data_IF_051862692898
#
_entry.id   IF_051862692898
#
_cell.length_a   1.000
_cell.length_b   1.000
_cell.length_c   1.000
_cell.angle_alpha   90.00
_cell.angle_beta   90.00
_cell.angle_gamma   90.00
#
_symmetry.space_group_name_H-M   'P 1'
#
loop_
_entity.id
_entity.type
_entity.pdbx_description
1 polymer ?
#
# COMPACT_ATOMS: atom_id res chain seq x y z
N UNK A 1 4.35 73.17 19.25
CA UNK A 1 5.39 72.09 18.85
C UNK A 1 3.82 70.97 18.30
N UNK A 2 3.87 70.55 17.43
CA UNK A 2 3.01 69.53 17.14
C UNK A 2 3.93 67.90 16.94
N UNK A 3 4.13 67.41 17.84
CA UNK A 3 4.44 65.92 17.87
C UNK A 3 3.74 65.14 17.11
N UNK A 4 4.70 64.44 15.57
CA UNK A 4 3.95 63.50 14.15
C UNK A 4 4.44 62.01 15.42
N UNK A 5 3.58 61.37 15.85
CA UNK A 5 3.72 60.44 15.91
C UNK A 5 4.11 59.15 14.91
N UNK A 6 5.05 58.75 14.55
CA UNK A 6 5.11 57.93 12.99
C UNK A 6 4.47 56.79 13.71
N UNK A 7 3.48 55.61 13.86
CA UNK A 7 3.38 54.40 13.73
C UNK A 7 3.99 53.80 12.67
N UNK A 8 5.27 52.57 13.46
CA UNK A 8 5.89 51.79 12.33
C UNK A 8 4.50 50.39 12.09
N UNK A 9 3.77 50.32 11.33
CA UNK A 9 3.04 48.83 11.19
C UNK A 9 4.48 47.69 10.73
N UNK A 10 4.94 46.94 11.63
CA UNK A 10 5.71 45.86 10.92
C UNK A 10 4.79 44.79 10.93
N UNK A 11 4.88 44.88 9.32
CA UNK A 11 4.33 44.03 8.54
C UNK A 11 4.60 42.31 8.87
N UNK A 12 4.28 41.28 9.81
CA UNK A 12 4.95 39.65 9.75
C UNK A 12 4.70 39.25 8.49
N UNK A 13 5.21 39.24 7.81
CA UNK A 13 5.12 38.06 6.57
C UNK A 13 4.98 36.84 7.18
N UNK A 14 4.11 36.26 7.87
CA UNK A 14 3.61 34.92 7.86
C UNK A 14 3.93 33.90 7.15
N UNK A 15 5.24 33.34 6.70
CA UNK A 15 5.75 32.11 5.90
C UNK A 15 4.72 31.37 6.14
N UNK A 16 3.73 31.11 4.80
CA UNK A 16 3.05 29.55 4.70
C UNK A 16 3.74 28.47 5.14
N UNK A 17 3.33 28.00 7.03
CA UNK A 17 3.40 26.96 7.03
C UNK A 17 2.89 25.29 6.58
N UNK A 18 3.23 24.56 6.54
CA UNK A 18 2.25 23.73 5.87
C UNK A 18 1.73 23.07 7.45
N UNK A 19 0.75 21.74 7.08
CA UNK A 19 -0.01 21.47 7.79
C UNK A 19 0.22 21.45 8.89
N UNK A 20 -0.16 21.89 10.70
CA UNK A 20 0.22 21.62 11.61
C UNK A 20 0.07 20.40 12.47
N UNK A 21 0.59 20.43 13.81
CA UNK A 21 0.29 19.20 14.90
C UNK A 21 -1.81 19.31 14.66
N UNK A 22 -1.65 17.40 15.46
CA UNK A 22 -3.05 17.09 15.27
C UNK A 22 -3.95 18.25 16.68
N UNK A 23 -5.13 18.67 16.08
CA UNK A 23 -5.87 19.06 17.10
C UNK A 23 -5.76 20.62 16.52
N UNK A 24 -5.19 21.43 15.75
CA UNK A 24 -5.05 22.53 15.45
C UNK A 24 -5.60 22.70 13.89
N UNK A 25 -6.33 23.83 13.59
CA UNK A 25 -6.99 24.32 12.23
C UNK A 25 -5.90 23.84 11.07
N UNK A 26 -6.55 23.45 9.79
CA UNK A 26 -5.85 22.89 8.71
C UNK A 26 -5.02 21.86 8.77
N UNK A 27 -4.88 21.03 10.49
CA UNK A 27 -4.28 19.84 10.58
C UNK A 27 -4.81 18.29 9.31
N UNK A 28 -4.03 18.28 8.90
CA UNK A 28 -4.38 16.82 7.07
C UNK A 28 -4.23 15.40 8.32
N UNK A 29 -4.19 15.17 9.07
CA UNK A 29 -3.28 14.04 9.90
C UNK A 29 -4.17 12.87 9.92
N UNK A 30 -4.58 11.49 9.67
CA UNK A 30 -5.65 11.02 9.72
C UNK A 30 -5.64 9.83 10.66
N UNK A 31 -6.71 10.10 11.82
CA UNK A 31 -6.80 8.94 12.84
C UNK A 31 -6.59 7.31 12.20
N UNK A 32 -5.97 6.45 12.80
CA UNK A 32 -5.87 5.17 12.49
C UNK A 32 -7.16 4.40 12.61
N UNK A 33 -8.53 5.28 13.50
CA UNK A 33 -10.04 4.81 13.84
C UNK A 33 -10.95 5.74 12.56
N UNK A 34 -10.00 6.78 11.31
CA UNK A 34 -10.86 6.65 10.59
C UNK A 34 -11.90 5.62 9.46
N UNK A 35 -12.84 5.99 9.29
CA UNK A 35 -13.86 5.10 8.42
C UNK A 35 -13.43 5.69 6.82
N UNK A 36 -12.36 6.16 6.47
CA UNK A 36 -11.80 6.73 4.98
C UNK A 36 -11.38 5.23 4.88
N UNK A 37 -10.61 4.37 5.50
CA UNK A 37 -9.39 3.21 5.54
C UNK A 37 -10.39 2.29 4.21
N UNK A 38 -10.59 1.81 3.83
CA UNK A 38 -10.71 0.49 2.66
C UNK A 38 -10.07 -0.44 3.08
N UNK A 39 -8.63 -0.49 3.34
CA UNK A 39 -8.23 -1.92 3.68
C UNK A 39 -6.33 -1.10 4.33
N UNK A 40 -5.24 -2.19 4.87
CA UNK A 40 -4.13 -1.88 5.08
C UNK A 40 -3.39 -2.94 4.48
N UNK A 41 -2.13 -2.43 4.68
CA UNK A 41 -0.82 -3.35 4.06
C UNK A 41 -1.00 -4.81 4.38
N UNK A 42 -1.00 -5.86 3.87
CA UNK A 42 -0.43 -7.17 4.40
C UNK A 42 0.38 -8.21 4.03
N UNK A 43 1.40 -7.55 3.00
CA UNK A 43 2.32 -8.06 2.60
C UNK A 43 3.69 -7.25 1.87
N UNK A 44 4.65 -7.30 2.30
CA UNK A 44 5.79 -6.31 2.00
C UNK A 44 7.50 -7.37 2.40
N UNK A 45 8.61 -6.34 2.14
CA UNK A 45 9.81 -6.64 2.52
C UNK A 45 10.59 -5.58 2.92
N UNK A 46 11.53 -5.80 3.47
CA UNK A 46 12.40 -4.92 4.51
C UNK A 46 14.16 -5.16 4.24
N UNK A 47 14.62 -3.96 3.57
CA UNK A 47 16.07 -3.64 3.36
C UNK A 47 16.79 -3.01 4.62
N UNK A 48 17.19 -3.30 5.49
CA UNK A 48 17.06 -2.89 6.96
C UNK A 48 18.81 -1.83 6.36
N UNK A 49 18.39 -0.41 7.08
CA UNK A 49 19.56 0.79 6.79
C UNK A 49 20.46 0.24 8.46
N UNK A 50 21.38 0.96 8.30
CA UNK A 50 22.53 0.86 9.49
C UNK A 50 22.16 1.63 10.73
N UNK A 51 22.72 1.21 11.66
CA UNK A 51 22.33 1.58 13.29
C UNK A 51 22.93 2.87 13.60
N UNK A 52 23.96 3.20 12.42
CA UNK A 52 24.59 4.47 12.06
C UNK A 52 25.30 4.44 10.91
N UNK A 53 25.08 5.16 9.80
CA UNK A 53 25.75 5.37 8.79
C UNK A 53 27.48 5.93 8.71
N UNK A 54 27.22 6.98 9.63
CA UNK A 54 28.98 7.48 9.88
C UNK A 54 29.82 6.05 10.65
N UNK A 55 29.07 5.35 10.99
CA UNK A 55 29.82 4.39 11.74
C UNK A 55 29.05 2.82 11.26
N UNK A 56 29.53 2.16 10.19
CA UNK A 56 28.89 1.07 10.05
C UNK A 56 29.14 -0.47 10.81
N UNK A 57 30.12 -0.29 11.38
CA UNK A 57 30.51 -0.99 12.65
C UNK A 57 29.86 -1.27 13.62
N UNK A 58 28.98 -0.95 13.94
CA UNK A 58 27.53 -1.00 14.71
C UNK A 58 26.51 -1.78 13.93
N UNK A 59 26.67 -1.96 12.92
CA UNK A 59 26.12 -3.27 12.12
C UNK A 59 24.85 -2.84 11.34
N UNK A 60 23.10 -2.88 11.04
CA UNK A 60 22.45 -2.72 10.34
C UNK A 60 21.10 -2.92 12.22
N UNK A 61 20.29 -2.29 11.62
CA UNK A 61 18.78 -2.47 12.90
C UNK A 61 18.46 -3.60 12.94
N UNK A 62 18.07 -3.94 13.97
CA UNK A 62 16.98 -5.56 14.23
C UNK A 62 16.12 -5.03 14.70
N UNK A 63 15.19 -4.22 15.06
CA UNK A 63 14.02 -4.18 15.69
C UNK A 63 12.88 -4.21 15.05
N UNK A 64 11.51 -5.25 15.33
CA UNK A 64 11.00 -5.48 14.60
C UNK A 64 10.58 -6.61 13.27
N UNK A 65 10.07 -6.77 12.34
CA UNK A 65 9.38 -7.53 11.73
C UNK A 65 8.64 -6.82 10.77
N UNK A 66 8.26 -7.27 9.46
CA UNK A 66 7.93 -6.16 8.07
C UNK A 66 6.10 -6.85 8.63
N UNK A 67 5.72 -7.85 9.03
CA UNK A 67 4.50 -8.66 9.96
C UNK A 67 4.18 -7.67 10.73
N UNK A 68 4.37 -7.14 11.54
CA UNK A 68 4.47 -6.50 12.58
C UNK A 68 3.69 -4.72 11.78
N UNK A 69 3.82 -4.58 10.39
CA UNK A 69 3.24 -3.25 9.56
C UNK A 69 1.72 -3.94 9.04
N UNK A 70 1.53 -5.03 9.56
CA UNK A 70 0.39 -5.30 8.65
C UNK A 70 -0.69 -5.18 8.95
N UNK A 71 -1.84 -4.83 9.04
CA UNK A 71 -3.16 -4.24 9.68
C UNK A 71 -3.10 -3.31 10.35
N UNK A 72 -4.24 -2.94 10.74
CA UNK A 72 -4.53 -1.27 11.50
C UNK A 72 -2.93 -1.28 12.26
N UNK A 73 -2.77 0.14 12.96
CA UNK A 73 -1.73 0.22 13.78
C UNK A 73 -1.49 -0.21 15.11
N UNK A 74 -0.53 -0.96 15.79
CA UNK A 74 -0.52 -1.29 17.10
C UNK A 74 0.58 -0.90 17.74
N UNK A 75 1.17 -1.35 18.75
CA UNK A 75 2.44 -1.28 19.21
C UNK A 75 3.71 -1.66 18.77
N UNK A 76 3.31 -3.00 18.40
CA UNK A 76 4.59 -3.23 17.51
C UNK A 76 5.19 -2.36 16.12
N UNK A 77 6.27 -2.27 15.82
CA UNK A 77 7.08 -1.50 14.77
C UNK A 77 8.06 -2.21 14.11
N UNK A 78 8.17 -1.53 12.40
CA UNK A 78 9.28 -1.93 12.10
C UNK A 78 10.61 -0.52 12.18
N UNK A 79 11.48 -1.12 12.42
CA UNK A 79 12.31 -0.08 12.48
C UNK A 79 13.25 -0.11 11.07
N UNK A 80 13.59 0.79 10.81
CA UNK A 80 14.21 0.85 9.02
C UNK A 80 15.37 1.04 9.21
N UNK A 81 16.10 1.95 10.43
CA UNK A 81 17.35 2.51 10.34
C UNK A 81 18.17 3.41 9.20
N UNK A 82 19.24 4.16 9.28
CA UNK A 82 19.65 4.87 8.35
C UNK A 82 19.86 4.28 7.22
N UNK A 83 18.63 5.60 6.33
CA UNK A 83 18.78 4.45 4.55
C UNK A 83 18.16 3.17 4.49
N UNK A 84 17.56 2.46 5.45
CA UNK A 84 16.97 1.17 5.53
C UNK A 84 15.74 1.94 4.47
N UNK A 85 14.81 1.01 3.85
CA UNK A 85 13.40 0.92 3.03
C UNK A 85 12.54 -0.45 3.42
N UNK A 86 11.55 -0.07 3.38
CA UNK A 86 10.35 -1.31 3.11
C UNK A 86 9.25 -1.10 2.26
N UNK A 87 9.12 -2.21 1.74
CA UNK A 87 8.14 -2.47 0.15
C UNK A 87 7.29 -3.34 0.72
N UNK A 88 6.12 -2.47 0.39
CA UNK A 88 4.64 -3.36 0.39
C UNK A 88 4.05 -3.55 -1.04
N UNK A 89 3.40 -4.62 -1.37
CA UNK A 89 2.60 -4.59 -2.15
C UNK A 89 1.01 -4.92 -2.05
N UNK A 90 0.55 -4.67 -2.95
CA UNK A 90 -1.13 -4.07 -2.55
C UNK A 90 -1.68 -5.03 -4.03
N UNK A 91 -2.49 -6.05 -3.52
CA UNK A 91 -2.92 -7.09 -4.43
C UNK A 91 -4.26 -6.25 -5.34
N UNK A 92 -5.14 -5.90 -4.29
CA UNK A 92 -5.85 -4.58 -4.62
C UNK A 92 -5.23 -3.30 -5.28
N UNK A 93 -4.88 -2.73 -6.12
CA UNK A 93 -4.02 -1.43 -6.41
C UNK A 93 -4.30 -0.03 -6.33
N UNK A 94 -4.61 0.39 -5.43
CA UNK A 94 -4.74 1.51 -4.69
C UNK A 94 -5.34 2.40 -6.62
N UNK A 95 -5.60 3.74 -5.93
CA UNK A 95 -6.11 5.31 -7.43
C UNK A 95 -6.10 6.06 -6.97
N UNK A 96 -5.87 7.16 -7.52
CA UNK A 96 -6.11 8.31 -7.74
C UNK A 96 -7.31 8.74 -7.13
N UNK A 97 -7.45 8.57 -5.99
CA UNK A 97 -9.13 9.36 -6.17
C UNK A 97 -9.37 10.44 -5.62
N UNK A 98 -10.77 10.76 -4.76
CA UNK A 98 -10.60 12.56 -4.67
C UNK A 98 -10.13 13.08 -3.36
N UNK A 99 -8.70 13.58 -3.03
CA UNK A 99 -8.37 13.68 -1.56
C UNK A 99 -7.15 12.72 -1.62
N UNK A 100 -6.47 12.41 -0.52
CA UNK A 100 -5.82 11.57 0.26
C UNK A 100 -6.14 10.25 0.00
N UNK A 101 -5.27 8.89 -1.08
CA UNK A 101 -5.44 7.74 -1.38
C UNK A 101 -4.88 6.93 -0.31
N UNK A 102 -3.88 7.64 0.55
CA UNK A 102 -3.68 6.30 1.68
C UNK A 102 -2.69 7.24 2.79
N UNK A 103 -2.67 6.87 3.89
CA UNK A 103 -1.59 7.39 5.16
C UNK A 103 -0.63 6.33 5.37
N UNK A 104 0.31 7.11 6.18
CA UNK A 104 1.62 6.33 6.13
C UNK A 104 1.64 6.28 8.06
N UNK A 105 1.95 5.00 9.14
CA UNK A 105 1.73 5.63 10.36
C UNK A 105 3.29 5.40 10.43
N UNK A 106 3.24 6.19 11.76
CA UNK A 106 4.62 5.91 12.55
C UNK A 106 4.27 5.69 14.28
N UNK A 107 5.42 5.49 14.60
CA UNK A 107 5.35 5.45 16.37
C UNK A 107 5.47 6.43 17.00
N UNK A 108 5.56 7.73 16.50
CA UNK A 108 5.90 9.28 17.25
C UNK A 108 5.28 9.19 18.81
N UNK A 109 6.09 9.61 19.35
CA UNK A 109 6.05 9.52 20.92
C UNK A 109 5.08 10.77 21.48
N UNK A 110 5.42 11.88 19.96
CA UNK A 110 4.49 13.10 20.49
C UNK A 110 4.27 13.99 19.27
N UNK A 111 4.18 15.26 19.14
CA UNK A 111 3.81 16.23 18.19
C UNK A 111 5.24 17.17 17.26
N UNK A 112 6.06 16.51 18.44
CA UNK A 112 8.01 17.15 18.25
C UNK A 112 8.79 16.42 17.84
N UNK A 113 8.54 15.04 18.88
CA UNK A 113 9.30 13.89 18.51
C UNK A 113 8.93 13.14 17.06
N UNK A 114 9.86 13.71 16.00
CA UNK A 114 9.48 12.53 15.10
C UNK A 114 10.64 11.99 14.41
N UNK A 115 10.03 10.97 13.54
CA UNK A 115 11.38 10.48 12.20
C UNK A 115 10.79 10.56 11.33
N UNK A 116 11.63 10.87 9.88
CA UNK A 116 10.30 11.36 9.01
C UNK A 116 11.33 9.82 7.71
N UNK A 117 10.43 9.51 6.99
CA UNK A 117 10.76 8.87 5.74
C UNK A 117 10.35 9.19 4.82
N UNK A 118 10.77 9.37 3.00
CA UNK A 118 10.14 9.37 2.25
C UNK A 118 9.81 8.14 1.91
N UNK A 119 8.45 8.55 1.20
CA UNK A 119 7.35 8.01 0.34
C UNK A 119 8.03 7.78 -1.31
N UNK A 120 7.23 6.66 -1.66
CA UNK A 120 7.62 6.43 -3.08
C UNK A 120 6.49 5.13 -3.54
N UNK A 121 6.08 5.20 -4.65
CA UNK A 121 5.20 4.67 -5.40
C UNK A 121 5.49 3.56 -6.58
N UNK A 122 5.26 2.63 -6.96
CA UNK A 122 4.93 2.30 -8.41
C UNK A 122 3.44 1.54 -8.67
N UNK A 123 3.36 1.18 -10.41
CA UNK A 123 2.50 0.69 -10.95
C UNK A 123 3.75 -0.78 -11.28
N UNK A 124 4.26 -0.85 -11.18
CA UNK A 124 4.85 -2.12 -11.87
C UNK A 124 6.01 -3.16 -10.75
N UNK A 125 6.30 -2.20 -9.83
CA UNK A 125 7.02 -2.50 -8.82
C UNK A 125 8.83 -2.61 -8.91
N UNK A 126 8.64 -1.50 -10.18
CA UNK A 126 10.26 -1.51 -10.49
C UNK A 126 10.37 -0.19 -10.78
N UNK A 127 9.70 0.58 -11.34
CA UNK A 127 10.18 2.11 -11.41
C UNK A 127 9.13 2.93 -10.24
N UNK A 128 9.91 3.05 -9.16
CA UNK A 128 9.30 4.16 -7.86
C UNK A 128 9.65 5.47 -8.19
N UNK A 129 8.29 6.40 -7.46
CA UNK A 129 8.67 7.86 -7.73
C UNK A 129 8.37 8.01 -6.78
N UNK A 130 8.91 9.12 -6.01
CA UNK A 130 9.22 9.62 -4.39
C UNK A 130 7.98 10.75 -4.39
N UNK A 131 7.34 11.33 -3.69
CA UNK A 131 6.71 12.31 -3.44
C UNK A 131 7.65 13.64 -3.44
N UNK A 132 7.12 14.42 -3.97
CA UNK A 132 8.27 16.00 -3.90
C UNK A 132 8.24 16.49 -2.23
N UNK A 133 9.15 16.16 -1.60
CA UNK A 133 9.16 16.36 -0.24
C UNK A 133 9.95 17.68 -0.08
N UNK A 134 9.03 18.04 0.87
CA UNK A 134 10.25 19.55 1.24
C UNK A 134 10.60 19.47 2.89
N UNK A 135 11.65 20.35 3.44
CA UNK A 135 11.74 20.67 4.99
C UNK A 135 12.56 22.14 4.89
N UNK A 136 11.54 22.60 5.62
CA UNK A 136 12.32 24.24 6.51
C UNK A 136 12.75 24.16 7.92
N UNK A 137 13.08 22.85 8.07
CA UNK A 137 13.61 22.85 9.81
C UNK A 137 15.06 23.66 9.04
N UNK A 138 15.81 24.37 10.36
CA UNK A 138 17.11 25.04 10.32
C UNK A 138 18.07 23.81 10.38
N UNK A 139 19.00 24.27 9.42
CA UNK A 139 20.24 23.23 9.18
C UNK A 139 21.43 24.00 9.27
N UNK A 140 21.36 24.53 10.70
CA UNK A 140 22.56 25.61 11.41
C UNK A 140 23.29 24.58 12.51
N UNK A 141 22.18 24.00 13.06
CA UNK A 141 22.68 22.62 14.17
C UNK A 141 22.12 21.59 14.01
N UNK A 142 23.08 20.87 14.24
CA UNK A 142 22.07 19.24 14.00
C UNK A 142 20.90 18.76 14.65
N UNK A 143 19.70 18.27 14.51
CA UNK A 143 18.72 17.93 15.50
C UNK A 143 19.68 16.64 16.23
N UNK A 144 19.70 16.58 17.72
CA UNK A 144 20.07 15.50 18.21
C UNK A 144 19.37 14.47 18.34
N UNK A 145 19.41 12.79 18.60
CA UNK A 145 18.47 11.88 18.68
C UNK A 145 17.08 12.23 19.97
N UNK A 146 16.76 13.23 20.55
CA UNK A 146 16.02 13.42 21.22
C UNK A 146 15.71 14.76 20.88
N UNK A 147 16.13 15.40 20.23
CA UNK A 147 15.26 16.93 19.76
C UNK A 147 14.13 16.84 19.11
N UNK A 148 13.44 18.32 18.92
CA UNK A 148 12.34 18.35 18.72
C UNK A 148 11.96 19.20 16.93
N UNK A 149 11.33 18.37 16.23
CA UNK A 149 11.33 19.00 14.99
C UNK A 149 10.03 19.37 14.95
N UNK A 150 10.14 20.69 14.18
CA UNK A 150 8.69 21.34 14.28
C UNK A 150 7.68 20.87 13.12
N UNK A 151 6.29 20.35 13.26
CA UNK A 151 5.35 19.45 12.36
C UNK A 151 5.21 20.27 11.27
N UNK A 152 4.77 21.72 11.32
CA UNK A 152 4.39 22.54 10.68
C UNK A 152 5.23 23.11 9.48
N UNK A 153 7.04 22.45 9.63
CA UNK A 153 7.95 22.71 8.73
C UNK A 153 8.17 21.76 7.96
N UNK A 154 7.52 20.53 7.74
CA UNK A 154 7.32 19.81 7.02
C UNK A 154 6.01 19.17 6.37
N UNK A 155 6.65 18.74 4.58
CA UNK A 155 5.46 18.10 4.18
C UNK A 155 6.17 16.99 2.63
N UNK A 156 5.38 16.18 2.74
CA UNK A 156 5.04 14.95 1.82
C UNK A 156 5.97 14.33 2.39
N UNK A 157 6.50 14.05 3.74
CA UNK A 157 7.99 13.05 4.14
C UNK A 157 6.57 12.73 5.41
N UNK A 158 6.37 10.94 5.73
CA UNK A 158 5.84 10.28 6.70
C UNK A 158 6.80 10.57 7.85
N UNK A 159 6.01 10.50 8.98
CA UNK A 159 6.28 10.20 10.27
C UNK A 159 6.04 12.17 11.01
N UNK A 160 5.33 12.54 10.40
CA UNK A 160 5.00 13.98 10.52
C UNK A 160 3.95 13.79 11.73
N UNK A 161 2.93 13.02 12.66
CA UNK A 161 2.11 12.89 13.06
C UNK A 161 2.65 11.92 14.35
N UNK A 162 2.36 12.20 15.66
CA UNK A 162 2.35 10.80 16.48
C UNK A 162 2.01 9.78 16.30
N UNK A 163 1.89 8.69 16.72
CA UNK A 163 0.99 7.37 16.94
C UNK A 163 -0.20 7.45 17.18
N UNK A 164 -0.62 6.59 16.02
CA UNK A 164 -2.35 6.91 15.35
C UNK A 164 -2.59 7.60 15.01
N UNK A 165 -1.89 8.72 14.63
CA UNK A 165 -2.48 9.73 13.51
C UNK A 165 -1.19 9.48 12.39
N UNK A 166 -1.95 9.35 11.30
CA UNK A 166 -1.00 9.06 9.79
C UNK A 166 -0.70 10.07 9.40
N UNK A 167 0.32 10.08 8.55
CA UNK A 167 0.70 11.44 7.46
C UNK A 167 -0.39 10.85 5.99
N UNK A 168 -1.08 11.67 5.44
CA UNK A 168 -1.65 11.21 4.41
C UNK A 168 -1.03 11.97 2.76
N UNK A 169 -0.65 10.78 1.77
CA UNK A 169 -0.50 11.28 0.39
C UNK A 169 -1.63 11.26 -0.57
N UNK A 170 -1.72 12.10 -1.48
CA UNK A 170 -2.37 12.32 -2.83
C UNK A 170 -1.41 12.06 -4.03
N UNK A 171 -2.39 11.09 -4.57
CA UNK A 171 -1.50 10.10 -5.90
C UNK A 171 -1.58 11.58 -7.20
N UNK A 172 -2.16 12.14 -7.19
CA UNK A 172 -2.35 13.90 -8.00
C UNK A 172 -1.38 14.34 -7.90
N UNK A 173 -0.12 14.09 -6.36
CA UNK A 173 1.16 15.04 -6.58
C UNK A 173 2.52 14.25 -7.85
N UNK A 174 1.72 13.70 -8.04
CA UNK A 174 2.62 12.59 -9.33
C UNK A 174 1.77 12.56 -10.77
N UNK A 175 0.70 12.90 -11.00
CA UNK A 175 -0.10 12.75 -12.25
C UNK A 175 1.25 13.60 -13.42
N UNK A 176 1.26 12.66 -14.50
CA UNK A 176 1.63 13.17 -15.55
C UNK A 176 3.45 12.54 -15.99
N UNK A 177 3.37 11.15 -14.78
CA UNK A 177 4.70 10.57 -14.83
C UNK A 177 4.35 9.33 -15.52
N UNK A 178 5.38 9.73 -16.58
CA UNK A 178 4.89 8.98 -17.67
C UNK A 178 5.40 7.38 -17.34
N UNK A 179 5.93 6.98 -16.66
CA UNK A 179 6.09 5.42 -15.95
C UNK A 179 5.77 5.00 -14.69
N UNK A 180 4.49 6.14 -14.47
CA UNK A 180 3.73 5.84 -13.47
C UNK A 180 2.15 5.57 -13.62
N UNK A 181 1.49 4.95 -13.83
CA UNK A 181 -0.19 4.54 -13.62
C UNK A 181 -0.66 4.77 -12.34
N UNK A 182 -1.36 6.16 -11.88
CA UNK A 182 -1.76 6.49 -10.82
C UNK A 182 -3.31 5.81 -10.77
N UNK A 183 -3.66 5.56 -11.67
CA UNK A 183 -4.59 4.29 -11.78
C UNK A 183 -4.87 2.92 -11.21
N UNK A 184 -3.54 2.54 -11.26
CA UNK A 184 -2.89 0.86 -10.57
C UNK A 184 -1.95 1.17 -9.98
N UNK A 185 -1.38 2.05 -8.78
CA UNK A 185 -0.47 1.42 -7.79
C UNK A 185 -0.43 0.39 -7.54
N UNK A 186 0.48 -0.44 -7.68
CA UNK A 186 0.36 -2.05 -6.91
C UNK A 186 1.96 -1.59 -5.83
N UNK A 187 2.55 -0.74 -5.64
CA UNK A 187 3.38 -0.85 -4.34
C UNK A 187 3.86 0.64 -3.72
N UNK A 188 3.90 0.32 -2.51
CA UNK A 188 4.40 1.83 -2.03
C UNK A 188 5.68 1.17 -1.16
N UNK A 189 6.66 2.30 -1.39
CA UNK A 189 8.42 1.48 -0.54
C UNK A 189 8.34 3.29 0.53
N UNK A 190 8.70 3.17 1.39
CA UNK A 190 8.78 3.73 2.63
C UNK A 190 10.67 3.77 2.36
N UNK A 191 11.11 4.82 2.50
CA UNK A 191 12.87 5.09 2.57
C UNK A 191 13.58 6.29 3.84
N UNK A 192 13.72 5.66 5.04
CA UNK A 192 14.16 6.25 6.09
C UNK A 192 15.01 7.51 5.50
N UNK A 193 14.69 8.55 6.01
CA UNK A 193 15.29 9.88 6.10
C UNK A 193 16.36 10.03 7.05
N UNK A 194 17.82 9.72 6.55
CA UNK A 194 18.66 9.91 7.33
C UNK A 194 18.97 11.31 7.67
N UNK A 195 19.05 11.75 8.54
CA UNK A 195 18.86 13.29 9.11
C UNK A 195 19.49 13.82 9.52
N UNK A 196 21.10 13.53 9.09
CA UNK A 196 22.28 13.78 9.26
C UNK A 196 22.14 15.13 8.62
N UNK A 197 22.99 16.46 8.30
CA UNK A 197 23.48 17.70 8.11
C UNK A 197 24.53 17.74 7.63
N UNK A 198 25.53 16.74 7.53
CA UNK A 198 26.46 16.54 7.04
C UNK A 198 26.35 16.08 5.40
N UNK A 199 26.93 16.77 4.55
CA UNK A 199 26.78 16.57 3.01
C UNK A 199 26.87 14.66 2.47
N UNK A 200 27.99 13.95 3.26
CA UNK A 200 28.39 13.04 3.13
C UNK A 200 27.21 11.67 3.27
N UNK A 201 26.35 12.36 4.72
CA UNK A 201 25.37 11.33 4.97
C UNK A 201 24.00 11.79 4.64
N UNK A 202 23.58 13.13 4.52
CA UNK A 202 22.53 13.63 4.73
C UNK A 202 21.44 13.56 3.52
N UNK A 203 20.36 13.18 3.82
CA UNK A 203 18.93 13.16 2.92
C UNK A 203 18.77 14.38 2.26
N UNK A 204 18.54 14.90 1.41
CA UNK A 204 17.73 15.63 0.90
C UNK A 204 16.48 16.10 0.11
N UNK A 205 15.73 16.87 0.19
CA UNK A 205 14.38 17.43 -0.22
C UNK A 205 14.36 17.74 -1.59
N UNK A 206 13.07 17.77 -2.41
CA UNK A 206 12.79 18.26 -3.52
C UNK A 206 13.24 19.48 -4.05
N UNK A 207 13.78 20.42 -2.97
CA UNK A 207 14.66 21.12 -3.56
C UNK A 207 16.23 21.23 -3.15
N UNK A 208 16.22 20.72 -2.80
CA UNK A 208 18.32 20.36 -2.33
C UNK A 208 18.66 20.94 -0.95
N UNK A 209 17.48 20.69 -0.30
CA UNK A 209 18.04 21.55 1.24
C UNK A 209 18.34 19.84 1.65
N UNK A 210 19.20 19.84 2.92
CA UNK A 210 19.33 18.76 3.76
C UNK A 210 18.73 18.92 4.79
N UNK A 211 17.62 17.50 4.86
CA UNK A 211 16.50 17.31 5.99
C UNK A 211 17.23 17.31 7.32
N UNK A 212 16.97 17.80 7.99
CA UNK A 212 17.71 17.80 9.72
C UNK A 212 16.22 17.22 10.38
N UNK A 213 16.79 15.46 10.84
CA UNK A 213 15.91 15.15 11.15
C UNK A 213 16.82 14.26 13.05
N UNK A 214 16.60 13.92 13.37
CA UNK A 214 16.79 13.50 14.48
C UNK A 214 18.05 12.48 13.99
N UNK A 215 19.20 12.80 14.60
CA UNK A 215 20.07 12.08 13.60
C UNK A 215 21.87 12.71 15.02
N UNK A 216 22.30 11.26 15.27
CA UNK A 216 22.52 9.90 15.46
C UNK A 216 21.64 9.55 15.68
N UNK A 217 20.90 8.15 15.50
CA UNK A 217 20.03 7.57 16.75
C UNK A 217 20.20 6.31 16.70
N UNK A 218 21.57 5.66 17.28
CA UNK A 218 22.49 4.71 17.25
C UNK A 218 21.75 3.83 18.10
N UNK A 219 20.97 3.28 17.94
CA UNK A 219 19.82 2.12 18.78
C UNK A 219 19.59 1.16 17.49
N UNK A 220 19.00 -0.13 18.46
CA UNK A 220 18.83 -1.13 17.77
C UNK A 220 17.31 -1.03 16.83
N UNK A 221 16.37 0.18 17.32
CA UNK A 221 15.19 0.89 17.02
C UNK A 221 15.31 2.15 16.10
N UNK A 222 16.29 2.14 15.37
CA UNK A 222 16.69 3.47 15.44
C UNK A 222 16.45 3.99 13.69
N UNK A 223 16.20 5.19 13.55
CA UNK A 223 15.71 5.76 11.97
C UNK A 223 13.77 5.78 12.02
N UNK A 224 13.35 5.38 11.10
CA UNK A 224 12.33 5.71 10.72
C UNK A 224 11.24 4.45 11.59
N UNK A 225 10.33 4.51 12.23
CA UNK A 225 9.36 2.93 13.35
C UNK A 225 8.36 3.11 12.57
N UNK A 226 8.23 2.15 11.25
CA UNK A 226 7.04 2.02 10.68
C UNK A 226 5.89 1.40 11.47
N UNK A 227 4.76 1.86 11.63
CA UNK A 227 3.31 1.03 12.32
C UNK A 227 2.80 0.25 10.96
N UNK A 228 1.90 0.78 9.98
CA UNK A 228 1.22 0.73 9.42
C UNK A 228 1.35 1.40 7.88
N UNK A 229 0.29 0.77 7.20
CA UNK A 229 -0.11 1.75 5.44
C UNK A 229 -1.80 1.47 5.30
N UNK A 230 -2.13 2.47 5.62
CA UNK A 230 -3.84 2.83 5.76
C UNK A 230 -3.85 2.99 4.00
N UNK A 231 -5.36 2.44 3.45
CA UNK A 231 -5.41 2.68 1.68
C UNK A 231 -6.82 3.09 2.06
N UNK A 232 -6.90 4.68 1.16
CA UNK A 232 -8.44 5.33 1.49
C UNK A 232 -9.28 4.72 -0.21
N UNK A 233 -8.06 4.88 -1.18
CA UNK A 233 -8.80 4.23 -2.75
C UNK A 233 -8.32 3.19 -2.88
N UNK A 234 -9.09 2.25 -2.92
CA UNK A 234 -8.06 1.25 -3.52
C UNK A 234 -9.72 0.49 -4.49
N UNK A 235 -8.90 -0.08 -5.74
CA UNK A 235 -9.51 -0.85 -6.88
C UNK A 235 -10.33 -1.63 -6.41
N UNK A 236 -11.54 -1.83 -6.27
CA UNK A 236 -12.13 -3.37 -5.90
C UNK A 236 -11.55 -4.47 -6.42
N UNK A 237 -11.48 -5.84 -5.32
CA UNK A 237 -10.50 -7.03 -5.88
C UNK A 237 -11.28 -6.91 -7.30
N UNK A 238 -10.83 -7.05 -8.72
CA UNK A 238 -10.76 -7.93 -9.78
C UNK A 238 -11.20 -9.35 -9.44
N UNK A 239 -12.62 -9.09 -8.98
CA UNK A 239 -13.04 -10.68 -9.65
C UNK A 239 -12.34 -11.11 -11.02
N UNK A 240 -11.37 -11.30 -11.01
CA UNK A 240 -10.77 -11.47 -12.62
C UNK A 240 -12.28 -11.99 -13.20
N UNK A 241 -12.82 -10.94 -13.89
CA UNK A 241 -14.34 -11.76 -15.13
C UNK A 241 -13.56 -13.38 -15.06
N UNK A 242 -13.89 -14.00 -14.35
CA UNK A 242 -14.08 -15.49 -14.77
C UNK A 242 -15.25 -15.30 -15.65
N UNK A 243 -15.08 -15.19 -17.18
CA UNK A 243 -16.42 -15.38 -18.08
C UNK A 243 -16.92 -16.61 -17.54
N UNK A 244 -17.61 -16.73 -17.02
CA UNK A 244 -17.72 -17.57 -16.28
C UNK A 244 -18.04 -18.39 -17.07
N UNK A 245 -17.52 -19.99 -17.32
CA UNK A 245 -17.67 -20.85 -17.61
C UNK A 245 -18.96 -21.20 -17.89
N UNK A 246 -19.66 -20.66 -19.25
CA UNK A 246 -21.43 -21.17 -19.30
C UNK A 246 -21.35 -22.57 -19.95
N UNK A 247 -21.82 -23.41 -19.15
CA UNK A 247 -22.53 -24.85 -19.27
C UNK A 247 -24.19 -24.98 -19.75
N UNK A 248 -24.27 -25.09 -21.12
CA UNK A 248 -25.74 -25.01 -21.88
C UNK A 248 -25.95 -25.88 -22.45
N UNK A 249 -27.06 -26.44 -22.71
CA UNK A 249 -28.21 -25.99 -22.01
C UNK A 249 -28.22 -26.89 -20.60
N UNK A 250 -29.33 -26.19 -19.73
CA UNK A 250 -29.11 -26.89 -18.39
C UNK A 250 -31.15 -26.45 -17.93
N UNK A 251 -31.74 -27.43 -18.21
CA UNK A 251 -31.61 -28.83 -18.39
C UNK A 251 -31.30 -29.01 -19.57
N UNK A 252 -31.23 -30.46 -20.04
CA UNK A 252 -30.72 -30.96 -21.26
C UNK A 252 -31.44 -32.27 -21.15
N UNK A 253 -31.85 -32.50 -22.69
CA UNK A 253 -32.38 -33.83 -23.33
C UNK A 253 -31.21 -34.79 -23.15
N UNK A 254 -31.66 -36.26 -22.80
CA UNK A 254 -30.62 -37.09 -22.39
C UNK A 254 -29.47 -37.85 -23.48
N UNK A 255 -30.38 -36.88 -25.10
CA UNK A 255 -29.55 -37.35 -26.71
C UNK A 255 -29.13 -36.19 -26.61
N UNK A 256 -29.05 -35.01 -25.82
CA UNK A 256 -28.59 -33.45 -25.80
C UNK A 256 -26.85 -33.72 -26.29
N UNK A 257 -26.44 -32.35 -26.79
CA UNK A 257 -25.25 -31.59 -26.61
C UNK A 257 -25.01 -31.08 -25.56
N UNK A 258 -24.41 -30.90 -24.96
CA UNK A 258 -24.11 -29.85 -23.53
C UNK A 258 -22.57 -29.14 -24.07
N UNK A 259 -23.29 -27.91 -23.69
CA UNK A 259 -22.08 -26.88 -24.10
C UNK A 259 -21.22 -26.33 -23.03
N UNK A 260 -19.34 -26.56 -22.92
CA UNK A 260 -18.65 -25.37 -21.81
C UNK A 260 -18.45 -24.32 -23.05
N UNK A 261 -18.60 -23.47 -22.74
CA UNK A 261 -18.29 -22.12 -23.40
C UNK A 261 -16.75 -21.57 -22.23
N UNK A 262 -15.92 -22.07 -22.43
CA UNK A 262 -13.91 -20.86 -21.15
C UNK A 262 -13.82 -20.68 -22.85
N UNK A 263 -13.16 -19.51 -21.94
CA UNK A 263 -11.86 -18.81 -22.51
C UNK A 263 -10.45 -19.56 -22.60
N UNK A 264 -10.46 -20.77 -21.65
CA UNK A 264 -9.44 -21.61 -21.09
C UNK A 264 -9.82 -23.01 -21.65
N UNK A 265 -8.36 -24.08 -21.60
CA UNK A 265 -8.45 -25.16 -22.03
C UNK A 265 -9.35 -25.63 -20.84
N UNK A 266 -9.85 -26.78 -21.32
CA UNK A 266 -11.11 -27.88 -20.42
C UNK A 266 -10.75 -29.04 -20.28
N UNK A 267 -10.26 -29.62 -19.59
CA UNK A 267 -9.48 -30.58 -19.26
C UNK A 267 -10.29 -32.06 -18.38
N UNK A 268 -10.42 -32.75 -18.12
CA UNK A 268 -10.81 -33.63 -16.88
C UNK A 268 -12.16 -33.77 -16.98
N UNK A 269 -12.98 -34.23 -18.16
CA UNK A 269 -14.50 -33.61 -17.91
C UNK A 269 -14.85 -35.14 -17.63
N UNK A 270 -15.78 -35.19 -16.29
CA UNK A 270 -16.76 -36.37 -16.32
C UNK A 270 -18.10 -35.99 -15.70
N UNK A 271 -19.16 -36.88 -15.64
CA UNK A 271 -20.20 -36.52 -15.27
C UNK A 271 -20.53 -37.47 -14.10
N UNK A 272 -20.65 -37.11 -12.92
CA UNK A 272 -21.16 -38.06 -11.78
C UNK A 272 -22.93 -38.14 -11.53
N UNK A 273 -23.07 -39.18 -11.66
CA UNK A 273 -24.44 -39.47 -11.21
C UNK A 273 -24.70 -39.19 -9.47
N UNK A 274 -26.01 -39.49 -9.09
CA UNK A 274 -26.24 -39.44 -7.38
C UNK A 274 -25.73 -40.74 -6.60
N UNK A 275 -25.21 -41.65 -7.88
CA UNK A 275 -24.86 -42.73 -6.62
C UNK A 275 -23.32 -42.89 -7.01
N UNK A 276 -23.46 -41.96 -7.49
CA UNK A 276 -21.46 -41.33 -7.76
C UNK A 276 -20.34 -42.25 -8.77
N UNK A 277 -21.33 -43.07 -9.74
CA UNK A 277 -20.83 -43.78 -10.53
C UNK A 277 -20.59 -42.69 -11.93
N UNK A 278 -19.60 -42.71 -12.33
CA UNK A 278 -18.67 -41.64 -13.60
C UNK A 278 -18.88 -41.89 -14.82
N UNK A 279 -18.92 -41.26 -15.68
CA UNK A 279 -18.79 -40.40 -17.13
C UNK A 279 -18.27 -39.74 -17.92
N UNK A 280 -16.92 -40.55 -18.32
CA UNK A 280 -15.57 -39.57 -18.63
C UNK A 280 -15.72 -39.34 -19.70
N UNK A 281 -15.50 -37.63 -20.29
CA UNK A 281 -15.25 -37.29 -21.68
C UNK A 281 -14.04 -36.85 -22.31
N UNK A 282 -14.16 -37.07 -23.73
CA UNK A 282 -12.78 -36.47 -24.27
C UNK A 282 -12.71 -35.36 -23.90
N UNK A 283 -11.70 -34.73 -23.96
CA UNK A 283 -11.31 -33.15 -24.11
C UNK A 283 -11.89 -32.25 -24.80
N UNK A 284 -13.27 -31.79 -25.03
CA UNK A 284 -14.43 -31.51 -25.69
C UNK A 284 -14.69 -29.90 -25.37
N UNK A 285 -15.25 -29.05 -26.29
CA UNK A 285 -15.92 -28.36 -25.80
C UNK A 285 -17.62 -28.66 -25.86
N UNK A 286 -17.90 -29.82 -26.95
CA UNK A 286 -19.29 -30.19 -27.12
C UNK A 286 -19.01 -31.63 -26.48
N UNK A 287 -20.18 -31.74 -25.42
CA UNK A 287 -20.07 -33.34 -24.97
C UNK A 287 -21.44 -33.68 -25.17
N UNK A 288 -21.14 -35.06 -25.87
CA UNK A 288 -22.52 -35.59 -26.28
C UNK A 288 -22.68 -36.52 -25.28
N UNK A 289 -23.95 -36.86 -24.69
CA UNK A 289 -25.07 -37.44 -23.89
C UNK A 289 -24.68 -38.64 -24.31
N UNK A 290 -25.63 -38.79 -25.46
CA UNK A 290 -25.97 -39.94 -25.98
C UNK A 290 -24.80 -41.23 -26.14
N UNK A 291 -23.60 -40.81 -26.02
CA UNK A 291 -23.19 -41.74 -25.68
C UNK A 291 -22.62 -42.46 -24.88
N UNK A 292 -23.71 -42.28 -23.71
CA UNK A 292 -23.71 -43.14 -22.53
C UNK A 292 -25.23 -43.68 -22.25
N UNK A 293 -25.43 -44.49 -21.78
CA UNK A 293 -26.90 -44.86 -21.18
C UNK A 293 -27.23 -44.14 -19.95
N UNK A 294 -27.70 -42.96 -19.59
CA UNK A 294 -27.80 -41.73 -18.74
C UNK A 294 -29.69 -42.46 -18.99
N UNK A 295 -29.90 -41.89 -17.29
CA UNK A 295 -31.14 -41.91 -16.94
C UNK A 295 -31.32 -40.05 -16.60
N UNK A 296 -32.83 -39.74 -16.73
CA UNK A 296 -33.36 -38.83 -15.87
C UNK A 296 -32.74 -38.53 -14.71
N UNK A 297 -32.26 -36.80 -14.32
CA UNK A 297 -32.03 -36.84 -12.61
C UNK A 297 -31.17 -35.54 -12.60
N UNK A 298 -30.59 -36.16 -11.69
CA UNK A 298 -29.55 -34.54 -11.14
C UNK A 298 -27.99 -35.33 -11.29
N UNK A 299 -27.18 -34.46 -11.93
CA UNK A 299 -26.02 -34.99 -12.36
C UNK A 299 -24.52 -34.05 -12.00
N UNK A 300 -23.32 -34.32 -11.48
CA UNK A 300 -22.71 -32.98 -11.21
C UNK A 300 -21.57 -33.27 -12.60
N UNK A 301 -22.25 -32.42 -12.95
CA UNK A 301 -20.42 -31.99 -14.06
C UNK A 301 -19.04 -31.66 -13.56
N UNK A 302 -18.02 -32.56 -13.79
CA UNK A 302 -16.57 -32.27 -13.27
C UNK A 302 -15.70 -31.90 -14.17
N UNK A 303 -15.30 -30.75 -14.11
CA UNK A 303 -14.08 -30.64 -15.38
C UNK A 303 -13.29 -29.73 -14.33
N UNK A 304 -12.09 -29.84 -15.14
CA UNK A 304 -10.52 -29.02 -14.70
C UNK A 304 -10.12 -27.37 -16.01
N UNK A 305 -10.24 -26.44 -14.96
CA UNK A 305 -9.90 -25.24 -16.20
C UNK A 305 -8.35 -24.90 -14.85
N UNK A 306 -6.88 -24.60 -16.20
CA UNK A 306 -6.38 -23.64 -15.22
C UNK A 306 -5.84 -24.32 -13.87
N UNK A 307 -5.60 -25.88 -13.90
CA UNK A 307 -5.44 -26.41 -12.37
C UNK A 307 -6.50 -26.69 -11.50
N UNK A 308 -7.49 -25.88 -11.71
CA UNK A 308 -8.95 -25.81 -10.61
C UNK A 308 -10.04 -26.90 -11.52
N UNK A 309 -10.60 -28.12 -10.60
CA UNK A 309 -11.34 -28.55 -10.51
C UNK A 309 -12.88 -27.77 -9.98
N UNK A 310 -14.06 -27.83 -11.20
CA UNK A 310 -15.10 -27.00 -11.12
C UNK A 310 -16.27 -27.94 -11.58
N UNK A 311 -17.35 -27.47 -10.54
CA UNK A 311 -18.02 -28.98 -10.66
C UNK A 311 -19.60 -27.99 -10.74
N UNK A 312 -20.44 -28.37 -11.64
CA UNK A 312 -21.85 -27.92 -12.01
C UNK A 312 -22.58 -28.91 -11.79
N UNK A 313 -24.25 -28.57 -11.47
CA UNK A 313 -25.43 -28.97 -11.34
C UNK A 313 -25.43 -28.99 -12.71
N UNK A 314 -25.65 -30.12 -13.57
CA UNK A 314 -27.01 -30.53 -14.22
C UNK A 314 -28.49 -31.40 -13.99
N UNK A 315 -29.04 -31.08 -15.08
CA UNK A 315 -30.04 -31.33 -14.82
C UNK A 315 -30.72 -32.05 -16.35
N UNK A 316 -30.70 -33.44 -16.53
CA UNK A 316 -31.19 -34.37 -17.43
C UNK A 316 -32.50 -34.46 -16.99
N UNK A 317 -33.59 -34.53 -18.53
CA UNK A 317 -34.64 -34.45 -18.90
C UNK A 317 -34.82 -35.61 -20.24
N UNK A 318 -36.17 -35.69 -20.26
CA UNK A 318 -36.56 -36.80 -21.64
C UNK A 318 -36.32 -35.74 -22.47
#
# INVERSE_FOLDING_TARGET
MKFFSVFFLLSYTVLAQFSPIVGEEDCIAISMNSPLFASWAAKGTVQRGWVNCADTTLGKVTFGVVEDCFGVPNPAVLSLGDGGSATFEFQNTLFNGVGFDFAIFENGFDDYFLELAFVEVSSDGENFHRFQSQSLSPTNVQIGAFDLLQTASIHNLAGKYPSQWGTPFDLNDLLGIETLDVTAVSHIRIVDVVGSIEPTYASYDANNNPINDPWPTPFESGGFDLDAIGVIHQNPLSVAEYKQELVFPNPIALNGVLQIKSPHLVSQIKLIDAFGKTYAFKNSYALHLDQFELKTGVYILQYEVLGKLIHRKLILNE
#
